data_IF_815075785056
#
_entry.id   IF_815075785056
#
_cell.length_a   1.000
_cell.length_b   1.000
_cell.length_c   1.000
_cell.angle_alpha   90.00
_cell.angle_beta   90.00
_cell.angle_gamma   90.00
#
_symmetry.space_group_name_H-M   'P 1'
#
loop_
_entity.id
_entity.type
_entity.pdbx_description
1 polymer ?
#
# COMPACT_ATOMS: atom_id res chain seq x y z
N UNK A 1 -4.75 32.78 59.81
CA UNK A 1 -4.74 32.74 58.41
C UNK A 1 -5.34 31.25 57.16
N UNK A 2 -6.50 31.50 56.88
CA UNK A 2 -6.83 30.27 56.28
C UNK A 2 -6.00 29.51 55.46
N UNK A 3 -5.95 28.10 55.86
CA UNK A 3 -5.77 27.21 54.61
C UNK A 3 -6.83 26.47 54.12
N UNK A 4 -6.85 27.31 52.83
CA UNK A 4 -8.39 26.51 52.53
C UNK A 4 -7.87 25.49 51.49
N UNK A 5 -7.84 24.30 51.35
CA UNK A 5 -7.20 23.20 50.62
C UNK A 5 -7.87 23.16 49.07
N UNK A 6 -7.53 23.61 47.78
CA UNK A 6 -8.47 23.49 46.48
C UNK A 6 -8.11 22.17 46.14
N UNK A 7 -9.43 21.28 45.63
CA UNK A 7 -9.29 20.06 45.53
C UNK A 7 -8.97 20.41 43.93
N UNK A 8 -8.11 19.18 43.80
CA UNK A 8 -7.81 18.57 42.32
C UNK A 8 -8.51 17.37 42.10
N UNK A 9 -9.17 17.04 41.53
CA UNK A 9 -10.56 16.73 40.74
C UNK A 9 -9.46 15.14 40.55
N UNK A 10 -9.72 14.19 40.93
CA UNK A 10 -9.29 13.04 40.68
C UNK A 10 -10.16 12.23 38.42
N UNK A 11 -9.04 12.19 37.68
CA UNK A 11 -9.43 11.99 37.03
C UNK A 11 -10.09 10.33 37.34
N UNK A 12 -11.38 9.97 36.59
CA UNK A 12 -11.77 8.91 36.91
C UNK A 12 -11.13 7.62 35.51
N UNK A 13 -10.55 6.46 35.99
CA UNK A 13 -9.79 5.96 35.29
C UNK A 13 -10.16 5.25 33.81
N UNK A 14 -10.13 5.71 32.64
CA UNK A 14 -10.54 5.50 31.41
C UNK A 14 -9.87 3.72 31.45
N UNK A 15 -11.08 3.02 31.38
CA UNK A 15 -11.28 1.30 31.28
C UNK A 15 -10.10 1.30 29.44
N UNK A 16 -8.83 0.88 30.05
CA UNK A 16 -8.65 0.39 28.88
C UNK A 16 -8.40 -1.34 28.50
N UNK A 17 -9.19 -1.23 27.31
CA UNK A 17 -9.11 -2.63 27.19
C UNK A 17 -8.32 -3.49 27.24
N UNK A 18 -7.15 -3.09 27.47
CA UNK A 18 -5.81 -3.71 26.92
C UNK A 18 -5.16 -4.15 28.29
N UNK A 19 -4.89 -5.34 28.32
CA UNK A 19 -4.26 -5.83 29.48
C UNK A 19 -2.86 -4.91 29.05
N UNK A 20 -1.67 -5.15 30.35
CA UNK A 20 -0.14 -4.20 30.24
C UNK A 20 0.26 -4.92 29.59
N UNK A 21 1.69 -4.48 28.62
CA UNK A 21 2.11 -5.14 28.09
C UNK A 21 3.11 -6.71 28.83
N UNK A 22 3.02 -7.67 28.03
CA UNK A 22 4.36 -8.56 28.44
C UNK A 22 5.69 -8.13 28.59
N UNK A 23 6.51 -8.46 29.25
CA UNK A 23 8.03 -7.90 29.30
C UNK A 23 8.87 -9.42 29.38
N UNK A 24 9.52 -9.06 28.51
CA UNK A 24 10.23 -10.93 28.34
C UNK A 24 11.87 -10.40 28.39
N UNK A 25 12.69 -10.12 29.49
CA UNK A 25 14.05 -10.76 29.72
C UNK A 25 14.85 -11.41 28.59
N UNK A 26 15.36 -10.95 27.74
CA UNK A 26 16.32 -11.75 26.74
C UNK A 26 17.61 -11.26 26.83
N UNK A 27 18.51 -12.30 26.36
CA UNK A 27 19.57 -12.06 26.17
C UNK A 27 20.28 -11.66 24.58
N UNK A 28 20.94 -10.89 24.44
CA UNK A 28 21.46 -10.55 23.00
C UNK A 28 21.53 -11.44 21.73
N UNK A 29 22.16 -12.68 22.23
CA UNK A 29 22.27 -13.79 21.49
C UNK A 29 20.61 -14.71 21.18
N UNK A 30 19.62 -14.53 22.33
CA UNK A 30 18.47 -15.06 22.31
C UNK A 30 17.81 -13.44 21.50
N UNK A 31 17.58 -13.14 21.33
CA UNK A 31 16.91 -11.68 20.68
C UNK A 31 17.14 -11.50 19.37
N UNK A 32 18.24 -11.84 19.07
CA UNK A 32 19.41 -12.38 17.42
C UNK A 32 18.49 -13.22 17.05
N UNK A 33 18.25 -14.38 17.47
CA UNK A 33 17.94 -16.00 17.26
C UNK A 33 16.42 -15.69 16.92
N UNK A 34 15.74 -14.98 17.70
CA UNK A 34 14.19 -14.81 17.61
C UNK A 34 13.80 -13.81 16.38
N UNK A 35 14.56 -12.54 16.15
CA UNK A 35 14.47 -11.82 15.03
C UNK A 35 14.66 -12.62 14.08
N UNK A 36 15.85 -13.44 13.76
CA UNK A 36 16.05 -14.44 12.96
C UNK A 36 14.90 -15.02 12.20
N UNK A 37 14.38 -16.03 13.47
CA UNK A 37 13.04 -16.28 12.90
C UNK A 37 11.89 -16.08 12.60
N UNK A 38 11.50 -14.49 12.99
CA UNK A 38 10.81 -13.91 12.97
C UNK A 38 10.60 -13.03 11.36
N UNK A 39 11.73 -13.29 11.30
CA UNK A 39 11.75 -12.47 9.75
C UNK A 39 10.90 -11.04 9.79
N UNK A 40 10.03 -10.95 8.96
CA UNK A 40 9.70 -9.28 8.48
C UNK A 40 8.57 -9.17 9.79
N UNK A 41 7.98 -10.30 10.39
CA UNK A 41 6.69 -9.91 11.38
C UNK A 41 7.81 -9.55 12.57
N UNK A 42 6.27 -8.66 13.40
CA UNK A 42 7.23 -8.10 14.85
C UNK A 42 7.02 -9.34 15.33
N UNK A 43 8.50 -9.09 16.65
CA UNK A 43 8.68 -9.72 17.29
C UNK A 43 7.67 -10.54 18.17
N UNK A 44 7.02 -9.57 18.98
CA UNK A 44 5.83 -9.74 20.12
C UNK A 44 4.56 -10.43 18.90
N UNK A 45 4.15 -10.28 17.90
CA UNK A 45 3.34 -11.10 16.83
C UNK A 45 3.87 -12.49 16.80
N UNK A 46 4.89 -12.61 16.17
CA UNK A 46 5.79 -13.45 16.62
C UNK A 46 5.51 -15.20 17.08
N UNK A 47 6.62 -14.17 18.61
CA UNK A 47 6.18 -14.68 19.76
C UNK A 47 4.93 -15.50 20.24
N UNK A 48 4.20 -14.47 19.94
CA UNK A 48 2.42 -14.77 20.26
C UNK A 48 1.85 -16.23 19.36
N UNK A 49 2.48 -15.98 18.11
CA UNK A 49 1.73 -16.91 17.00
C UNK A 49 2.37 -18.15 17.54
N UNK A 50 3.52 -18.51 18.29
CA UNK A 50 4.27 -19.52 18.04
C UNK A 50 3.78 -20.10 19.31
N UNK A 51 3.58 -19.34 20.55
CA UNK A 51 2.86 -20.07 21.93
C UNK A 51 1.49 -20.42 21.69
N UNK A 52 0.69 -19.79 21.32
CA UNK A 52 -0.58 -19.68 20.79
C UNK A 52 -1.20 -20.48 19.58
N UNK A 53 -0.08 -20.97 18.71
CA UNK A 53 -0.62 -21.71 17.80
C UNK A 53 -2.06 -22.73 17.14
N UNK A 54 -2.15 -22.94 18.49
CA UNK A 54 -3.43 -23.77 18.66
C UNK A 54 -5.03 -23.00 18.83
N UNK A 55 -4.66 -21.50 19.30
CA UNK A 55 -6.37 -21.08 20.12
C UNK A 55 -6.01 -19.87 19.86
N UNK A 56 -4.95 -19.21 19.35
CA UNK A 56 -5.05 -17.89 18.73
C UNK A 56 -5.40 -17.26 17.41
N UNK A 57 -6.72 -16.71 16.75
CA UNK A 57 -7.25 -16.52 15.79
C UNK A 57 -5.96 -15.61 15.13
N UNK A 58 -5.39 -16.21 14.00
CA UNK A 58 -4.37 -15.76 13.08
C UNK A 58 -4.38 -14.27 12.93
N UNK A 59 -3.13 -13.31 13.31
CA UNK A 59 -3.86 -11.85 13.22
C UNK A 59 -3.82 -11.38 11.64
N UNK A 60 -4.97 -11.19 11.13
CA UNK A 60 -4.60 -11.25 9.58
C UNK A 60 -3.11 -9.82 9.65
N UNK A 61 -1.98 -10.88 9.01
CA UNK A 61 -1.13 -10.00 8.24
C UNK A 61 -1.32 -9.35 7.24
N UNK A 62 -1.34 -7.89 7.73
CA UNK A 62 -1.41 -6.49 7.26
C UNK A 62 -0.34 -7.08 5.99
N UNK A 63 -1.28 -7.61 4.51
CA UNK A 63 0.19 -7.84 3.68
C UNK A 63 1.52 -6.72 3.43
N UNK A 64 2.03 -6.76 3.67
CA UNK A 64 3.62 -6.18 3.19
C UNK A 64 3.78 -6.84 1.54
N UNK A 65 3.08 -6.52 0.71
CA UNK A 65 3.36 -7.26 -0.54
C UNK A 65 5.05 -5.96 -0.66
N UNK A 66 5.49 -6.47 -1.40
CA UNK A 66 7.13 -6.00 -1.52
C UNK A 66 7.17 -4.14 -1.60
N UNK A 67 7.96 -3.38 -0.88
CA UNK A 67 7.54 -2.04 -0.60
C UNK A 67 9.03 -1.28 -1.90
N UNK A 68 9.69 -2.30 -2.58
CA UNK A 68 10.52 -2.05 -3.52
C UNK A 68 9.52 -1.41 -5.03
N UNK A 69 8.71 -2.13 -4.95
CA UNK A 69 8.15 -2.07 -6.47
C UNK A 69 6.72 -0.97 -6.36
N UNK A 70 6.33 -0.58 -5.60
CA UNK A 70 5.01 -0.03 -5.55
C UNK A 70 5.71 1.69 -5.71
N UNK A 71 7.05 2.12 -5.14
CA UNK A 71 7.62 2.71 -5.43
C UNK A 71 7.98 3.31 -7.01
N UNK A 72 8.18 2.89 -7.41
CA UNK A 72 8.83 2.58 -8.74
C UNK A 72 7.40 3.08 -10.17
N UNK A 73 6.67 1.93 -9.37
CA UNK A 73 5.20 2.06 -10.22
C UNK A 73 4.44 3.11 -10.07
N UNK A 74 4.32 3.74 -8.83
CA UNK A 74 3.78 5.08 -8.56
C UNK A 74 3.99 6.41 -8.97
N UNK A 75 5.69 6.40 -9.39
CA UNK A 75 6.34 7.33 -10.30
C UNK A 75 6.24 7.09 -11.68
N UNK A 76 6.12 5.74 -11.72
CA UNK A 76 5.70 5.88 -13.52
C UNK A 76 4.04 6.33 -13.70
N UNK A 77 3.24 6.30 -12.74
CA UNK A 77 1.91 6.33 -12.64
C UNK A 77 1.83 7.74 -12.40
N UNK A 78 2.69 8.48 -12.33
CA UNK A 78 2.76 9.90 -11.54
C UNK A 78 3.31 10.41 -13.33
N UNK A 79 4.27 10.20 -14.08
CA UNK A 79 4.88 10.74 -15.07
C UNK A 79 3.72 9.83 -16.00
N UNK A 80 3.17 9.49 -16.16
CA UNK A 80 2.22 9.01 -17.52
C UNK A 80 0.97 10.53 -16.76
N UNK A 81 0.45 10.51 -15.48
CA UNK A 81 -0.57 11.41 -15.12
C UNK A 81 -0.45 12.71 -15.58
N UNK A 82 1.33 13.15 -15.60
CA UNK A 82 1.62 14.12 -15.72
C UNK A 82 2.02 14.33 -17.43
N UNK A 83 1.99 13.36 -18.23
CA UNK A 83 2.11 13.50 -19.56
C UNK A 83 0.84 14.37 -20.58
N UNK A 84 1.13 14.93 -21.42
CA UNK A 84 0.16 15.27 -22.27
C UNK A 84 -0.62 14.44 -22.76
N UNK A 85 -0.79 13.11 -22.46
CA UNK A 85 -0.99 12.43 -23.54
C UNK A 85 -2.52 12.26 -23.98
N UNK A 86 -3.53 13.15 -22.91
CA UNK A 86 -4.72 13.31 -23.36
C UNK A 86 -4.87 14.01 -24.26
N UNK A 87 -4.52 15.23 -24.05
CA UNK A 87 -4.45 16.64 -24.79
C UNK A 87 -3.72 16.44 -26.56
N UNK A 88 -2.74 15.24 -26.41
CA UNK A 88 -2.48 15.03 -27.27
C UNK A 88 -3.20 14.08 -28.37
N UNK A 89 -3.92 13.43 -27.75
CA UNK A 89 -5.18 12.34 -28.01
C UNK A 89 -6.33 13.19 -28.74
N UNK A 90 -6.49 14.00 -27.97
CA UNK A 90 -7.78 15.39 -28.70
C UNK A 90 -6.92 16.15 -29.57
N UNK A 91 -5.87 16.14 -29.66
CA UNK A 91 -5.43 17.05 -31.32
C UNK A 91 -5.12 16.19 -32.18
N UNK A 92 -4.77 14.95 -32.21
CA UNK A 92 -5.24 13.63 -32.99
C UNK A 92 -6.52 13.22 -33.21
N UNK A 93 -7.70 13.56 -32.56
CA UNK A 93 -9.20 13.28 -32.80
C UNK A 93 -9.79 14.06 -33.56
N UNK A 94 -9.30 15.58 -32.95
CA UNK A 94 -9.50 16.53 -34.14
C UNK A 94 -8.77 16.67 -35.40
N UNK A 95 -7.88 16.38 -35.58
CA UNK A 95 -7.16 16.57 -37.05
C UNK A 95 -7.66 15.52 -37.65
N UNK A 96 -8.28 14.39 -37.58
CA UNK A 96 -8.86 13.12 -37.85
C UNK A 96 -10.43 13.62 -38.25
N UNK A 97 -11.09 14.57 -36.92
CA UNK A 97 -12.42 14.78 -37.79
C UNK A 97 -12.37 16.20 -38.62
N UNK A 98 -11.67 17.25 -39.28
CA UNK A 98 -11.63 18.14 -39.94
C UNK A 98 -10.44 17.34 -41.10
N UNK A 99 -10.12 16.09 -41.12
CA UNK A 99 -9.80 14.94 -42.63
C UNK A 99 -8.47 15.50 -42.83
N UNK A 100 -7.82 16.61 -42.02
CA UNK A 100 -6.07 17.11 -41.75
C UNK A 100 -5.18 15.64 -41.05
N UNK A 101 -5.64 14.86 -40.99
CA UNK A 101 -4.81 13.38 -40.98
C UNK A 101 -4.99 12.63 -41.83
N UNK A 102 -4.70 12.24 -42.68
CA UNK A 102 -4.32 11.23 -44.09
C UNK A 102 -4.20 9.73 -42.88
N UNK A 103 -4.97 8.87 -42.93
CA UNK A 103 -4.67 7.51 -42.00
C UNK A 103 -5.03 6.62 -43.06
N UNK A 104 -4.29 5.63 -43.17
CA UNK A 104 -4.30 4.32 -44.13
C UNK A 104 -4.39 3.60 -43.38
N UNK A 105 -5.16 2.26 -43.87
CA UNK A 105 -5.97 1.08 -43.28
C UNK A 105 -4.47 0.88 -42.20
N UNK A 106 -3.64 0.63 -42.57
CA UNK A 106 -2.21 -0.28 -41.89
C UNK A 106 -1.97 1.01 -40.41
N UNK A 107 -1.86 1.49 -40.42
CA UNK A 107 -1.52 2.97 -39.56
C UNK A 107 -2.75 3.31 -38.21
N UNK A 108 -4.04 2.77 -39.38
CA UNK A 108 -5.19 2.51 -37.96
C UNK A 108 -5.06 1.47 -37.47
N UNK A 109 -4.57 0.05 -38.08
CA UNK A 109 -4.26 -1.16 -37.59
C UNK A 109 -3.61 -1.05 -36.34
N UNK A 110 -2.13 -0.34 -36.34
CA UNK A 110 -1.07 -0.06 -35.53
C UNK A 110 -1.32 0.92 -34.56
N UNK A 111 -2.33 1.89 -35.02
CA UNK A 111 -2.63 2.71 -33.56
C UNK A 111 -3.90 1.49 -32.63
N UNK A 112 -4.79 0.73 -33.27
CA UNK A 112 -5.42 0.01 -32.42
C UNK A 112 -4.56 -0.94 -31.76
N UNK A 113 -3.77 -1.64 -32.46
CA UNK A 113 -2.88 -2.34 -31.49
C UNK A 113 -2.28 -1.70 -30.32
N UNK A 114 -1.50 -0.63 -30.55
CA UNK A 114 -0.92 -0.09 -29.52
C UNK A 114 -2.09 0.54 -28.46
N UNK A 115 -2.98 0.56 -28.58
CA UNK A 115 -4.07 0.97 -27.55
C UNK A 115 -4.56 -0.22 -27.03
N UNK A 116 -4.62 -1.44 -27.47
CA UNK A 116 -4.87 -2.62 -26.59
C UNK A 116 -3.72 -3.11 -26.05
N UNK A 117 -2.11 -2.55 -26.40
CA UNK A 117 -1.35 -3.17 -25.61
C UNK A 117 -0.98 -1.97 -24.36
N UNK A 118 -1.61 -0.91 -24.55
CA UNK A 118 -1.54 0.17 -23.54
C UNK A 118 -2.43 -0.42 -22.46
N UNK A 119 -3.80 -1.02 -22.39
CA UNK A 119 -4.48 -1.13 -22.10
C UNK A 119 -4.37 -2.77 -21.12
N UNK A 120 -3.51 -3.11 -22.15
CA UNK A 120 -3.07 -4.60 -21.45
C UNK A 120 -1.83 -4.04 -19.73
N UNK A 121 -0.96 -3.11 -20.38
CA UNK A 121 0.39 -2.78 -19.74
C UNK A 121 -0.72 -2.07 -18.32
N UNK A 122 -1.61 -1.06 -18.37
CA UNK A 122 -2.54 -0.51 -17.33
C UNK A 122 -3.21 -1.90 -16.71
N UNK A 123 -3.41 -2.43 -17.20
CA UNK A 123 -4.17 -4.39 -15.93
C UNK A 123 -3.48 -5.00 -15.19
N UNK A 124 -2.20 -4.92 -15.99
CA UNK A 124 -1.49 -5.80 -14.92
C UNK A 124 -0.41 -4.86 -14.08
N UNK A 125 -0.52 -3.44 -14.45
CA UNK A 125 0.13 -2.63 -13.44
C UNK A 125 -0.73 -1.96 -12.09
N UNK A 126 -2.67 -2.46 -12.73
CA UNK A 126 -2.98 -1.89 -11.58
C UNK A 126 -3.46 -3.48 -10.69
N UNK A 127 -3.04 -4.72 -11.54
CA UNK A 127 -3.61 -5.67 -10.74
C UNK A 127 -1.79 -5.92 -9.47
N UNK A 128 -0.81 -5.51 -10.14
CA UNK A 128 0.63 -5.60 -9.42
C UNK A 128 0.61 -4.82 -8.02
N UNK A 129 -0.40 -3.40 -8.23
CA UNK A 129 -0.61 -2.69 -7.01
C UNK A 129 -2.23 -2.92 -6.30
N UNK A 130 -2.56 -3.93 -6.77
CA UNK A 130 -3.45 -4.15 -5.96
C UNK A 130 -4.99 -3.27 -5.65
N UNK A 131 -4.99 -2.44 -6.80
CA UNK A 131 -5.82 -1.43 -7.21
C UNK A 131 -6.89 -2.15 -7.72
N UNK A 132 -8.04 -2.28 -7.67
CA UNK A 132 -9.12 -2.52 -8.33
C UNK A 132 -9.65 -1.35 -9.27
N UNK A 133 -9.92 -2.08 -10.44
CA UNK A 133 -10.14 -1.11 -11.23
C UNK A 133 -12.12 -0.57 -11.24
N UNK A 134 -12.47 0.18 -11.05
CA UNK A 134 -14.18 0.68 -11.05
C UNK A 134 -14.90 1.23 -12.78
#
# INVERSE_FOLDING_TARGET
>A
MSHKKSFRRHASPRKTTTSSPFSLRLTEAERARLQALAGSQPLGSFIRARIFAGEAEVPRARGKGPVADHKALAQLLGKIGQSRLPENLNELAQATRVGALPLDGDTIAALQTACADIATMKRMLMTALGIRER
#
